data_IF_299038262372
#
_entry.id   IF_299038262372
#
_cell.length_a   1.000
_cell.length_b   1.000
_cell.length_c   1.000
_cell.angle_alpha   90.00
_cell.angle_beta   90.00
_cell.angle_gamma   90.00
#
_symmetry.space_group_name_H-M   'P 1'
#
loop_
_entity.id
_entity.type
_entity.pdbx_description
1 polymer ?
#
# COMPACT_ATOMS: atom_id res chain seq x y z
N UNK A 1 15.89 -3.11 -19.21
CA UNK A 1 16.03 -3.05 -17.97
C UNK A 1 16.50 -1.30 -17.42
N UNK A 2 16.74 -0.72 -18.26
CA UNK A 2 17.93 0.21 -17.45
C UNK A 2 16.70 1.59 -17.86
N UNK A 3 15.76 1.81 -18.64
CA UNK A 3 14.53 2.63 -18.52
C UNK A 3 13.67 2.92 -16.94
N UNK A 4 13.97 1.27 -16.64
CA UNK A 4 12.77 1.29 -15.31
C UNK A 4 13.65 1.39 -14.15
N UNK A 5 15.16 1.38 -14.51
CA UNK A 5 15.77 1.42 -13.36
C UNK A 5 15.99 3.67 -13.12
N UNK A 6 16.13 3.95 -14.45
CA UNK A 6 16.43 5.51 -14.41
C UNK A 6 15.05 6.77 -13.86
N UNK A 7 14.06 5.26 -14.18
CA UNK A 7 12.74 6.03 -13.50
C UNK A 7 12.48 5.56 -12.28
N UNK A 8 13.19 4.71 -11.43
CA UNK A 8 12.69 4.32 -9.88
C UNK A 8 13.72 4.91 -9.37
N UNK A 9 14.91 5.34 -10.16
CA UNK A 9 16.34 5.36 -9.47
C UNK A 9 16.92 4.34 -8.20
N UNK A 10 17.12 3.47 -9.23
CA UNK A 10 17.45 2.05 -9.06
C UNK A 10 18.47 1.39 -9.74
N UNK A 11 19.48 1.09 -8.72
CA UNK A 11 21.13 0.75 -9.38
C UNK A 11 21.19 -0.57 -9.76
N UNK A 12 20.24 -1.76 -9.03
CA UNK A 12 20.55 -3.10 -9.62
C UNK A 12 18.96 -3.93 -9.57
N UNK A 13 19.29 -4.86 -10.57
CA UNK A 13 18.16 -5.84 -11.11
C UNK A 13 17.53 -6.51 -9.52
N UNK A 14 18.15 -6.70 -8.76
CA UNK A 14 18.05 -7.43 -7.90
C UNK A 14 16.94 -6.58 -7.21
N UNK A 15 17.19 -5.31 -6.29
CA UNK A 15 16.07 -4.23 -6.25
C UNK A 15 14.72 -4.11 -7.02
N UNK A 16 14.83 -4.59 -7.95
CA UNK A 16 13.73 -4.54 -8.95
C UNK A 16 12.51 -5.61 -8.22
N UNK A 17 13.77 -6.70 -8.69
CA UNK A 17 12.92 -8.25 -7.93
C UNK A 17 12.09 -8.08 -6.37
N UNK A 18 13.12 -7.54 -5.71
CA UNK A 18 12.71 -7.36 -4.09
C UNK A 18 11.35 -6.23 -3.93
N UNK A 19 11.41 -5.39 -4.90
CA UNK A 19 10.27 -4.37 -4.68
C UNK A 19 8.87 -5.17 -5.83
N UNK A 20 8.76 -5.44 -6.51
CA UNK A 20 7.91 -6.34 -7.40
C UNK A 20 7.45 -7.62 -6.32
N UNK A 21 8.23 -8.38 -5.58
CA UNK A 21 8.00 -9.16 -4.27
C UNK A 21 6.94 -8.88 -3.48
N UNK A 22 7.82 -7.23 -2.48
CA UNK A 22 7.12 -6.97 -2.06
C UNK A 22 5.66 -6.46 -2.26
N UNK A 23 5.78 -5.88 -3.30
CA UNK A 23 4.38 -5.05 -3.72
C UNK A 23 3.27 -6.25 -4.29
N UNK A 24 3.26 -8.11 -4.51
CA UNK A 24 2.87 -8.99 -4.87
C UNK A 24 2.57 -9.75 -2.88
N UNK A 25 3.13 -9.82 -2.05
CA UNK A 25 2.90 -10.49 -0.73
C UNK A 25 1.93 -8.87 -0.03
N UNK A 26 2.43 -7.65 0.04
CA UNK A 26 1.31 -6.37 0.18
C UNK A 26 0.18 -6.10 -0.21
N UNK A 27 -0.11 -6.39 -1.46
CA UNK A 27 -1.53 -6.65 -2.38
C UNK A 27 -2.22 -7.72 -1.94
N UNK A 28 -1.35 -8.64 -2.09
CA UNK A 28 -2.49 -10.19 -1.64
C UNK A 28 -2.61 -9.98 0.04
N UNK A 29 -1.60 -9.52 0.96
CA UNK A 29 -2.24 -9.73 2.27
C UNK A 29 -3.37 -8.70 2.94
N UNK A 30 -3.16 -7.52 1.97
CA UNK A 30 -4.13 -6.23 2.39
C UNK A 30 -5.60 -6.58 1.97
N UNK A 31 -5.43 -7.02 0.83
CA UNK A 31 -6.89 -7.57 0.18
C UNK A 31 -7.49 -8.72 1.32
N UNK A 32 -6.44 -9.79 2.07
CA UNK A 32 -6.84 -10.57 2.84
C UNK A 32 -7.12 -10.37 3.79
N UNK A 33 -6.51 -9.69 4.31
CA UNK A 33 -6.70 -8.68 5.82
C UNK A 33 -8.26 -7.86 5.84
N UNK A 34 -8.48 -7.30 4.70
CA UNK A 34 -9.41 -6.41 4.80
C UNK A 34 -10.98 -6.89 5.07
N UNK A 35 -11.39 -8.59 4.88
CA UNK A 35 -12.49 -8.84 5.08
C UNK A 35 -12.71 -9.01 6.43
N UNK A 36 -11.55 -9.44 7.43
CA UNK A 36 -11.77 -10.16 8.66
C UNK A 36 -11.60 -8.35 9.67
N UNK A 37 -10.94 -7.61 9.08
CA UNK A 37 -10.97 -6.27 9.96
C UNK A 37 -12.43 -5.52 9.87
N UNK A 38 -13.19 -5.64 8.81
CA UNK A 38 -14.29 -5.52 8.42
C UNK A 38 -15.34 -5.88 9.39
N UNK A 39 -15.09 -7.07 9.36
CA UNK A 39 -16.10 -8.09 10.40
C UNK A 39 -15.62 -7.63 11.79
N UNK A 40 -13.88 -7.77 12.25
CA UNK A 40 -13.72 -7.08 13.63
C UNK A 40 -14.73 -6.04 13.85
N UNK A 41 -14.95 -5.24 13.21
CA UNK A 41 -15.58 -3.83 13.47
C UNK A 41 -16.80 -3.92 13.31
N UNK A 42 -17.78 -4.97 13.04
CA UNK A 42 -18.80 -5.01 13.18
C UNK A 42 -19.84 -4.31 12.00
N UNK A 43 -19.13 -4.00 10.70
CA UNK A 43 -19.12 -3.03 9.57
C UNK A 43 -19.94 -4.30 8.54
N UNK A 44 -20.90 -4.65 8.62
CA UNK A 44 -21.93 -5.41 7.83
C UNK A 44 -22.29 -5.17 6.59
N UNK A 45 -22.84 -6.11 5.50
CA UNK A 45 -23.51 -5.25 4.17
C UNK A 45 -24.77 -4.64 4.24
N UNK A 46 -25.39 -5.33 5.65
CA UNK A 46 -26.69 -4.69 6.09
C UNK A 46 -26.60 -3.53 6.89
N UNK A 47 -25.49 -2.93 7.31
CA UNK A 47 -25.64 -1.92 8.46
C UNK A 47 -25.16 -0.44 7.90
N UNK A 48 -24.91 -0.71 6.43
CA UNK A 48 -23.55 0.67 6.06
C UNK A 48 -24.13 0.50 4.54
N UNK A 49 -25.02 -0.67 3.73
CA UNK A 49 -25.48 -0.95 2.18
C UNK A 49 -24.38 -1.39 1.30
N UNK A 50 -24.28 -2.16 0.61
CA UNK A 50 -23.19 -2.69 -0.47
C UNK A 50 -22.18 -1.31 -0.92
N UNK A 51 -22.58 -0.19 -1.34
CA UNK A 51 -21.85 1.15 -1.41
C UNK A 51 -21.12 1.46 -0.24
N UNK A 52 -21.44 1.24 0.98
CA UNK A 52 -21.19 2.27 2.34
C UNK A 52 -19.38 1.24 2.64
N UNK A 53 -20.16 -0.29 2.38
CA UNK A 53 -19.02 -1.35 2.71
C UNK A 53 -17.91 -1.27 1.90
N UNK A 54 -18.08 -1.18 0.28
CA UNK A 54 -17.53 -0.74 -0.40
C UNK A 54 -16.25 0.17 -0.17
N UNK A 55 -16.97 1.26 0.06
CA UNK A 55 -16.22 2.50 0.29
C UNK A 55 -15.22 2.27 1.48
N UNK A 56 -16.14 1.66 3.01
CA UNK A 56 -14.84 1.63 3.80
C UNK A 56 -13.98 0.41 4.00
N UNK A 57 -14.28 -0.38 2.77
CA UNK A 57 -13.32 -1.16 2.53
C UNK A 57 -11.81 -0.86 2.16
N UNK A 58 -12.43 -0.28 0.74
CA UNK A 58 -11.04 0.68 -0.11
C UNK A 58 -10.23 1.40 1.24
N UNK A 59 -10.92 2.41 1.63
CA UNK A 59 -10.31 3.05 2.49
C UNK A 59 -9.26 2.55 4.03
N UNK A 60 -9.69 0.95 4.09
CA UNK A 60 -9.58 0.54 5.07
C UNK A 60 -8.04 -0.72 4.07
N UNK A 61 -7.92 -1.06 2.81
CA UNK A 61 -7.19 -1.49 2.42
C UNK A 61 -6.34 -0.54 1.84
N UNK A 62 -6.60 1.00 1.86
CA UNK A 62 -5.31 1.87 1.36
C UNK A 62 -4.41 1.99 2.57
N UNK A 63 -5.23 2.66 3.90
CA UNK A 63 -4.62 2.64 5.09
C UNK A 63 -3.27 1.37 5.49
N UNK A 64 -4.10 0.10 5.04
CA UNK A 64 -3.32 -1.16 5.51
C UNK A 64 -2.28 -1.18 4.36
N UNK A 65 -2.34 -0.99 3.51
CA UNK A 65 -1.06 -1.14 2.47
C UNK A 65 0.01 -0.06 2.58
N UNK A 66 -0.73 1.48 3.11
CA UNK A 66 0.55 2.07 3.69
C UNK A 66 1.39 1.49 4.93
N UNK A 67 0.50 1.14 5.69
CA UNK A 67 1.62 0.64 6.41
C UNK A 67 2.61 -0.72 6.44
N UNK A 68 1.71 -1.84 5.44
CA UNK A 68 2.73 -2.56 4.99
C UNK A 68 4.11 -2.06 3.95
N UNK A 69 3.70 -1.36 3.21
CA UNK A 69 4.77 -0.75 2.27
C UNK A 69 5.97 -0.12 2.69
N UNK A 70 5.53 0.32 3.90
CA UNK A 70 6.82 0.58 4.71
C UNK A 70 7.41 0.16 5.76
N UNK A 71 6.63 -0.79 6.07
CA UNK A 71 7.27 -2.63 7.09
C UNK A 71 8.44 -3.05 6.06
N UNK A 72 7.76 -3.68 5.10
CA UNK A 72 8.57 -4.43 3.72
C UNK A 72 9.17 -3.85 3.42
N UNK A 73 9.32 -2.07 3.20
CA UNK A 73 10.46 -1.25 2.67
C UNK A 73 11.74 -1.72 3.50
N UNK A 74 11.32 -1.33 4.98
CA UNK A 74 12.50 -1.37 5.76
C UNK A 74 12.92 -3.17 5.94
N UNK A 75 12.13 -3.78 5.76
CA UNK A 75 12.76 -5.31 5.74
C UNK A 75 13.70 -5.58 4.89
N UNK A 76 13.40 -4.99 3.77
CA UNK A 76 14.06 -5.47 2.47
C UNK A 76 15.12 -4.30 2.26
N UNK A 77 15.58 -3.63 2.78
CA UNK A 77 16.32 -2.29 2.92
C UNK A 77 15.76 -1.16 2.00
N UNK A 78 14.80 -1.37 0.99
CA UNK A 78 14.39 -0.34 0.16
C UNK A 78 13.57 0.20 0.98
N UNK A 79 13.15 0.95 1.92
CA UNK A 79 12.18 1.86 3.13
C UNK A 79 12.33 3.22 2.31
N UNK A 80 13.85 4.23 1.70
CA UNK A 80 13.61 4.90 0.84
C UNK A 80 12.88 5.35 -0.09
N UNK A 81 12.99 3.86 -1.22
CA UNK A 81 12.10 3.81 -2.15
C UNK A 81 10.58 3.95 -1.47
N UNK A 82 10.04 2.73 -1.03
CA UNK A 82 8.80 2.78 -0.63
C UNK A 82 7.89 3.98 0.08
N UNK A 83 9.01 4.46 0.83
CA UNK A 83 8.73 5.91 2.20
C UNK A 83 8.25 7.11 0.66
N UNK A 84 9.66 7.00 -0.20
CA UNK A 84 9.32 8.26 -1.41
C UNK A 84 7.80 7.76 -2.20
N UNK A 85 7.70 6.68 -2.73
CA UNK A 85 6.30 5.97 -3.29
C UNK A 85 5.16 6.36 -2.49
N UNK A 86 5.08 6.18 -1.30
CA UNK A 86 4.00 6.05 -0.47
C UNK A 86 3.45 7.53 -0.18
N UNK A 87 4.85 8.73 0.14
CA UNK A 87 4.61 10.43 0.32
C UNK A 87 3.90 10.75 -1.05
N UNK A 88 4.35 10.12 -2.50
CA UNK A 88 3.73 9.99 -3.88
C UNK A 88 2.37 9.91 -3.82
N UNK A 89 2.21 8.83 -3.14
CA UNK A 89 0.40 8.52 -2.94
C UNK A 89 -0.37 9.38 -2.33
N UNK A 90 0.15 9.36 -1.04
CA UNK A 90 -1.03 10.29 -0.07
C UNK A 90 -0.84 11.84 -0.65
N UNK A 91 0.25 12.40 -1.89
CA UNK A 91 0.18 13.69 -2.52
C UNK A 91 -0.64 13.59 -3.21
N UNK A 92 -1.14 12.66 -3.55
CA UNK A 92 -1.73 12.41 -5.67
C UNK A 92 -3.39 12.10 -4.57
N UNK A 93 -3.83 11.63 -3.46
CA UNK A 93 -5.05 11.60 -2.73
C UNK A 93 -5.35 12.62 -1.84
N UNK A 94 -4.63 14.00 -1.98
CA UNK A 94 -4.82 15.26 -2.05
C UNK A 94 -4.38 15.55 -0.20
N UNK A 95 -4.00 14.56 0.37
CA UNK A 95 -3.77 14.72 1.62
C UNK A 95 -1.95 15.09 1.67
N UNK A 96 -1.66 15.98 1.20
CA UNK A 96 -0.20 16.90 0.88
C UNK A 96 0.20 17.41 2.36
N UNK A 97 -1.11 18.15 3.07
CA UNK A 97 -0.55 18.67 3.89
C UNK A 97 -0.13 17.71 5.18
N UNK A 98 -0.11 16.38 5.52
CA UNK A 98 0.50 15.41 6.41
C UNK A 98 1.50 14.92 6.07
N UNK A 99 2.15 15.08 4.78
CA UNK A 99 3.38 14.34 4.09
C UNK A 99 4.35 15.53 3.72
N UNK A 100 4.72 16.46 3.59
CA UNK A 100 5.17 17.60 3.96
C UNK A 100 6.17 18.29 4.75
#
# INVERSE_FOLDING_TARGET
MDKLKKRWGIDSNWQIFAILLVFAITGSTASYIGKPILKLLSITTDSFGTYGYWLVRIVLLFIMYQFMLVFFGWLFGQHKFFWNFEKKMIRRVGLKRFVD
#
